data_IF_133201691750
#
_entry.id   IF_133201691750
#
_cell.length_a   1.000
_cell.length_b   1.000
_cell.length_c   1.000
_cell.angle_alpha   90.00
_cell.angle_beta   90.00
_cell.angle_gamma   90.00
#
_symmetry.space_group_name_H-M   'P 1'
#
loop_
_entity.id
_entity.type
_entity.pdbx_description
1 polymer ?
#
# COMPACT_ATOMS: atom_id res chain seq x y z
N UNK A 1 3.36 -12.15 -2.87
CA UNK A 1 2.34 -12.80 -1.97
C UNK A 1 3.00 -13.76 -0.81
N UNK A 2 2.30 -13.71 -0.27
CA UNK A 2 3.23 -14.75 1.06
C UNK A 2 1.87 -15.83 0.52
N UNK A 3 2.26 -17.25 0.54
CA UNK A 3 0.78 -18.36 0.45
C UNK A 3 0.72 -18.62 1.98
N UNK A 4 -0.78 -18.42 2.33
CA UNK A 4 -1.48 -18.83 3.42
C UNK A 4 -1.00 -20.32 3.71
N UNK A 5 -0.75 -20.50 4.94
CA UNK A 5 -0.53 -21.58 5.30
C UNK A 5 -2.25 -22.64 5.15
N UNK A 6 -1.67 -23.76 4.14
CA UNK A 6 -2.78 -24.97 3.75
C UNK A 6 -3.48 -25.35 5.33
N UNK A 7 -3.06 -25.46 6.03
CA UNK A 7 -3.50 -26.23 7.35
C UNK A 7 -4.45 -24.95 8.25
N UNK A 8 -4.19 -23.86 8.01
CA UNK A 8 -5.12 -22.57 8.88
C UNK A 8 -6.35 -22.90 9.19
N UNK A 9 -7.35 -23.64 7.50
CA UNK A 9 -8.37 -23.54 8.19
C UNK A 9 -8.84 -24.67 8.85
N UNK A 10 -8.46 -25.85 9.08
CA UNK A 10 -8.44 -27.21 9.88
C UNK A 10 -8.39 -26.82 11.06
N UNK A 11 -6.93 -25.77 11.37
CA UNK A 11 -6.83 -25.53 12.61
C UNK A 11 -7.77 -24.63 13.09
N UNK A 12 -8.75 -23.47 12.13
CA UNK A 12 -9.68 -22.98 13.15
C UNK A 12 -10.82 -23.92 13.07
N UNK A 13 -11.14 -24.52 12.30
CA UNK A 13 -12.37 -25.41 12.61
C UNK A 13 -12.40 -26.58 13.87
N UNK A 14 -11.00 -27.22 14.27
CA UNK A 14 -10.96 -27.89 14.65
C UNK A 14 -10.92 -27.67 16.50
N UNK A 15 -10.27 -25.78 16.20
CA UNK A 15 -10.63 -24.93 17.43
C UNK A 15 -11.99 -24.63 17.84
N UNK A 16 -13.02 -24.19 16.85
CA UNK A 16 -14.06 -24.35 16.40
C UNK A 16 -14.90 -24.99 17.27
N UNK A 17 -14.47 -26.64 17.13
CA UNK A 17 -14.89 -27.97 18.06
C UNK A 17 -14.83 -28.22 19.06
N UNK A 18 -13.90 -27.24 19.80
CA UNK A 18 -13.55 -27.12 21.39
C UNK A 18 -12.55 -28.07 21.24
N UNK A 19 -11.47 -28.43 20.25
CA UNK A 19 -10.08 -29.43 20.56
C UNK A 19 -9.12 -28.35 21.54
N UNK A 20 -8.26 -29.28 21.61
CA UNK A 20 -7.35 -28.17 22.53
C UNK A 20 -6.18 -27.94 21.68
N UNK A 21 -5.23 -26.53 21.68
CA UNK A 21 -4.57 -26.31 20.96
C UNK A 21 -3.34 -27.87 20.52
N UNK A 22 -2.83 -28.18 21.82
CA UNK A 22 -2.39 -30.01 21.94
C UNK A 22 -2.70 -30.71 21.00
N UNK A 23 -4.19 -31.02 20.91
CA UNK A 23 -4.49 -32.14 20.77
C UNK A 23 -4.26 -31.71 19.05
N UNK A 24 -4.73 -30.71 18.66
CA UNK A 24 -4.91 -30.08 17.18
C UNK A 24 -3.57 -29.75 16.63
N UNK A 25 -2.10 -29.99 17.41
CA UNK A 25 -0.67 -29.97 17.25
C UNK A 25 -0.52 -31.29 16.88
N UNK A 26 -0.92 -31.90 17.62
CA UNK A 26 -0.27 -33.59 17.65
C UNK A 26 -1.59 -34.41 16.02
N UNK A 27 -2.90 -34.23 16.05
CA UNK A 27 -3.13 -34.35 14.54
C UNK A 27 -2.94 -33.70 13.55
N UNK A 28 -3.08 -32.76 13.29
CA UNK A 28 -2.70 -31.72 11.98
C UNK A 28 -0.67 -31.45 11.87
N UNK A 29 0.21 -32.15 12.52
CA UNK A 29 1.32 -32.08 12.89
C UNK A 29 1.79 -30.90 12.61
N UNK A 30 1.58 -29.95 12.97
CA UNK A 30 1.89 -28.67 12.74
C UNK A 30 2.59 -28.41 14.08
N UNK A 31 3.60 -26.80 14.28
CA UNK A 31 4.29 -26.59 15.25
C UNK A 31 3.40 -25.84 16.25
N UNK A 32 3.53 -25.91 17.79
CA UNK A 32 2.58 -25.14 18.41
C UNK A 32 2.38 -23.71 18.08
N UNK A 33 3.50 -22.69 17.93
CA UNK A 33 3.16 -21.87 17.71
C UNK A 33 2.55 -21.29 16.28
N UNK A 34 2.17 -22.02 15.60
CA UNK A 34 1.25 -21.75 14.07
C UNK A 34 -0.01 -21.58 14.61
N UNK A 35 -0.46 -22.98 15.40
CA UNK A 35 -1.59 -23.18 16.22
C UNK A 35 -2.11 -22.05 16.90
N UNK A 36 -1.47 -21.56 17.77
CA UNK A 36 -1.76 -19.90 18.62
C UNK A 36 -1.52 -19.02 17.91
N UNK A 37 -1.09 -19.16 16.95
CA UNK A 37 -0.77 -17.90 15.60
C UNK A 37 -1.91 -17.68 15.25
N UNK A 38 -2.84 -18.56 14.57
CA UNK A 38 -3.65 -19.20 13.68
C UNK A 38 -4.89 -18.93 14.61
N UNK A 39 -5.13 -19.03 15.65
CA UNK A 39 -6.51 -18.65 16.76
C UNK A 39 -6.81 -17.23 17.06
N UNK A 40 -5.24 -16.99 17.56
CA UNK A 40 -5.36 -15.54 17.96
C UNK A 40 -6.11 -14.82 16.75
N UNK A 41 -5.42 -14.85 15.70
CA UNK A 41 -5.97 -13.97 14.69
C UNK A 41 -7.21 -14.34 14.11
N UNK A 42 -7.62 -15.34 13.93
CA UNK A 42 -8.92 -15.59 13.81
C UNK A 42 -9.85 -15.50 12.81
N UNK A 43 -8.90 -15.29 11.47
CA UNK A 43 -9.11 -15.16 10.17
C UNK A 43 -8.40 -16.23 9.46
N UNK A 44 -9.38 -16.62 8.35
CA UNK A 44 -8.40 -17.67 7.51
C UNK A 44 -6.99 -17.24 6.47
N UNK A 45 -6.93 -16.09 6.68
CA UNK A 45 -6.17 -14.89 5.73
C UNK A 45 -4.92 -14.36 6.84
N UNK A 46 -3.48 -14.56 6.33
CA UNK A 46 -2.23 -14.42 7.06
C UNK A 46 -2.31 -12.77 6.85
N UNK A 47 -2.33 -12.09 7.90
CA UNK A 47 -2.54 -10.85 7.98
C UNK A 47 -1.12 -10.48 6.73
N UNK A 48 -1.66 -9.54 5.84
CA UNK A 48 -0.50 -8.90 4.36
C UNK A 48 -0.06 -7.83 5.64
N UNK A 49 1.28 -7.75 6.21
CA UNK A 49 2.45 -7.03 7.65
C UNK A 49 2.22 -5.93 5.96
N UNK A 50 1.36 -4.58 6.60
CA UNK A 50 1.78 -3.34 6.04
C UNK A 50 3.30 -3.23 5.60
N UNK A 51 3.56 -2.68 4.64
CA UNK A 51 5.35 -2.43 4.42
C UNK A 51 5.24 -1.29 4.95
N UNK A 52 6.60 -0.14 5.00
CA UNK A 52 7.02 0.69 5.32
C UNK A 52 6.12 2.06 5.22
N UNK A 53 5.47 2.67 5.85
CA UNK A 53 5.06 3.88 5.58
C UNK A 53 5.65 4.97 4.66
N UNK A 54 5.35 5.73 3.24
CA UNK A 54 6.03 6.53 2.82
C UNK A 54 5.69 7.80 3.51
N UNK A 55 6.94 8.14 4.11
CA UNK A 55 6.91 9.58 5.40
C UNK A 55 7.11 10.55 4.18
N UNK A 56 7.51 10.73 2.94
CA UNK A 56 7.74 11.96 2.55
C UNK A 56 6.24 12.72 1.57
N UNK A 57 5.21 11.74 1.80
CA UNK A 57 3.97 11.72 0.62
C UNK A 57 2.75 12.30 2.07
N UNK A 58 3.68 13.16 2.60
CA UNK A 58 1.60 13.24 3.03
C UNK A 58 0.62 14.03 2.68
N UNK A 59 -0.49 13.85 3.22
CA UNK A 59 -1.93 14.29 3.05
C UNK A 59 -1.60 15.78 2.86
N UNK A 60 -0.93 16.69 3.62
CA UNK A 60 -0.40 18.48 3.67
C UNK A 60 0.08 18.41 1.94
N UNK A 61 1.63 17.87 1.46
CA UNK A 61 1.77 17.65 0.64
C UNK A 61 0.99 17.26 -0.54
N UNK A 62 0.62 16.35 -0.68
CA UNK A 62 -0.50 16.04 -1.60
C UNK A 62 -1.85 17.44 -1.93
N UNK A 63 -2.10 18.10 -1.45
CA UNK A 63 -3.32 18.78 -1.63
C UNK A 63 -2.17 20.19 -1.87
N UNK A 64 -1.49 20.70 -1.52
CA UNK A 64 -0.51 21.68 -2.02
C UNK A 64 0.05 21.48 -3.18
N UNK A 65 0.67 20.31 -3.73
CA UNK A 65 0.63 19.82 -5.03
C UNK A 65 -0.33 20.26 -5.96
N UNK A 66 -1.44 19.85 -5.82
CA UNK A 66 -2.95 19.29 -6.11
C UNK A 66 -3.22 20.69 -6.53
N UNK A 67 -3.42 21.98 -5.64
CA UNK A 67 -3.43 23.07 -5.54
C UNK A 67 -2.99 24.30 -6.97
N UNK A 68 -1.46 24.05 -6.25
CA UNK A 68 -0.57 24.51 -7.32
C UNK A 68 -0.97 24.27 -8.67
N UNK A 69 -1.55 22.90 -9.05
CA UNK A 69 -1.43 22.15 -10.26
C UNK A 69 -2.61 22.70 -11.12
N UNK A 70 -3.92 22.83 -10.54
CA UNK A 70 -5.13 23.29 -10.41
C UNK A 70 -4.96 25.33 -10.67
N UNK A 71 -4.14 25.60 -10.32
CA UNK A 71 -4.07 27.40 -10.53
C UNK A 71 -3.52 27.65 -11.62
N UNK A 72 -1.95 26.65 -11.85
CA UNK A 72 -1.25 26.75 -13.36
C UNK A 72 -0.95 25.46 -13.54
N UNK A 73 -1.17 25.08 -14.41
CA UNK A 73 -0.97 23.70 -14.73
C UNK A 73 0.60 23.78 -15.48
N UNK A 74 0.66 24.92 -16.11
CA UNK A 74 2.12 24.67 -16.61
C UNK A 74 3.21 24.93 -16.26
N UNK A 75 3.02 25.15 -14.30
CA UNK A 75 3.96 24.97 -13.59
C UNK A 75 4.59 23.93 -13.69
N UNK A 76 6.54 24.10 -13.64
CA UNK A 76 7.60 23.20 -13.53
C UNK A 76 7.08 22.21 -11.75
N UNK A 77 6.92 20.64 -12.11
CA UNK A 77 7.52 19.76 -11.07
C UNK A 77 8.41 20.02 -10.21
N UNK A 78 10.22 20.42 -11.10
CA UNK A 78 11.02 20.86 -10.50
C UNK A 78 11.10 22.17 -9.39
N UNK A 79 10.33 22.92 -9.88
CA UNK A 79 10.58 24.34 -9.61
C UNK A 79 9.46 24.52 -8.44
N UNK A 80 8.23 23.25 -8.43
CA UNK A 80 7.08 23.04 -6.50
C UNK A 80 8.28 22.36 -5.83
N UNK A 81 9.11 21.33 -6.25
CA UNK A 81 9.95 20.85 -5.51
C UNK A 81 10.84 21.54 -4.62
N UNK A 82 11.78 22.16 -5.54
CA UNK A 82 12.81 23.13 -4.42
C UNK A 82 11.73 24.34 -3.58
N UNK A 83 10.66 24.52 -4.22
CA UNK A 83 10.27 25.76 -3.10
C UNK A 83 9.39 24.74 -1.73
N UNK A 84 9.08 23.44 -2.14
CA UNK A 84 8.25 22.91 -1.11
C UNK A 84 9.67 21.91 -0.38
N UNK A 85 11.19 21.91 -0.75
CA UNK A 85 12.10 21.76 -0.25
C UNK A 85 11.99 20.10 -0.10
N UNK A 86 11.51 19.42 -1.36
CA UNK A 86 11.12 18.25 -1.43
C UNK A 86 11.81 17.40 -2.68
N UNK A 87 12.18 16.49 -2.57
CA UNK A 87 12.98 16.10 -3.85
C UNK A 87 11.76 15.82 -5.00
N UNK A 88 12.55 16.19 -6.42
CA UNK A 88 11.99 15.60 -7.43
C UNK A 88 11.34 14.70 -7.47
N UNK A 89 11.82 13.62 -7.17
CA UNK A 89 11.00 12.32 -7.48
C UNK A 89 10.13 12.30 -6.89
N UNK A 90 10.18 12.51 -5.29
CA UNK A 90 8.95 12.57 -4.41
C UNK A 90 7.64 12.87 -5.39
N UNK A 91 7.93 14.18 -5.28
CA UNK A 91 6.69 15.30 -6.80
C UNK A 91 6.53 14.87 -7.71
N UNK A 92 7.07 14.27 -8.68
CA UNK A 92 6.90 13.39 -9.69
C UNK A 92 6.13 12.16 -9.39
N UNK A 93 6.62 11.29 -8.08
CA UNK A 93 5.62 10.32 -8.13
C UNK A 93 3.96 10.54 -7.30
N UNK A 94 4.35 11.85 -6.46
CA UNK A 94 2.61 12.32 -5.53
C UNK A 94 1.84 12.62 -7.19
N UNK A 95 2.73 13.43 -8.03
CA UNK A 95 1.53 13.81 -8.88
C UNK A 95 1.37 12.95 -9.95
N UNK A 96 2.25 12.32 -10.16
CA UNK A 96 1.49 10.95 -11.38
C UNK A 96 1.12 9.84 -10.72
N UNK A 97 1.26 9.12 -9.69
CA UNK A 97 0.94 8.04 -8.79
C UNK A 97 -0.18 8.17 -7.60
N UNK A 98 -0.35 9.51 -7.38
CA UNK A 98 -1.67 9.70 -6.05
C UNK A 98 -2.37 10.94 -6.43
N UNK A 99 -1.89 11.81 -7.46
CA UNK A 99 -2.98 12.35 -7.97
C UNK A 99 -3.25 12.26 -9.65
N UNK A 100 -2.81 11.12 -9.84
CA UNK A 100 -2.92 10.57 -11.27
C UNK A 100 -3.36 11.77 -12.45
N UNK A 101 -2.60 13.63 -12.56
CA UNK A 101 -2.44 14.04 -13.27
C UNK A 101 -1.34 13.92 -14.09
N UNK A 102 -1.76 14.05 -15.35
CA UNK A 102 -0.62 13.75 -16.54
C UNK A 102 0.31 14.97 -16.57
N UNK A 103 1.05 14.76 -17.20
CA UNK A 103 2.61 16.08 -17.06
C UNK A 103 1.23 16.95 -18.22
N UNK A 104 1.49 18.47 -17.89
CA UNK A 104 0.86 19.02 -18.96
C UNK A 104 1.85 19.09 -20.32
N UNK A 105 1.24 19.40 -21.45
CA UNK A 105 1.74 19.14 -22.91
C UNK A 105 0.96 19.95 -23.79
N UNK A 106 1.85 20.66 -24.52
CA UNK A 106 1.57 21.85 -25.39
C UNK A 106 1.27 20.96 -26.36
N UNK A 107 0.18 21.31 -27.39
CA UNK A 107 0.27 20.39 -28.51
C UNK A 107 0.55 21.49 -29.37
N UNK A 108 1.50 21.80 -30.39
CA UNK A 108 2.02 22.44 -31.50
C UNK A 108 1.24 22.08 -32.42
N UNK A 109 0.18 23.22 -33.17
CA UNK A 109 -0.53 22.83 -34.21
C UNK A 109 0.35 23.55 -35.19
N UNK A 110 0.86 22.80 -36.39
CA UNK A 110 1.26 22.77 -37.57
C UNK A 110 0.54 23.85 -38.38
N UNK A 111 0.75 25.27 -38.49
CA UNK A 111 -0.02 25.65 -39.40
C UNK A 111 0.26 25.92 -41.20
N UNK A 112 -0.01 24.93 -41.79
CA UNK A 112 -0.44 24.78 -43.11
C UNK A 112 -0.91 26.06 -43.60
N UNK A 113 0.00 27.00 -43.89
CA UNK A 113 -0.35 28.25 -44.45
C UNK A 113 -0.37 28.22 -46.23
#
# INVERSE_FOLDING_TARGET
MVRPNPKRAAILELSSKGYSASDVVRLLKVPRQTVHSAIKQSTLLDRVRPGRTVTVSTPALKHILRERIVCNPGRSKKRMAKELNVSEGTVRKVVKGMLNIPSYKLQKRHGLS
#
